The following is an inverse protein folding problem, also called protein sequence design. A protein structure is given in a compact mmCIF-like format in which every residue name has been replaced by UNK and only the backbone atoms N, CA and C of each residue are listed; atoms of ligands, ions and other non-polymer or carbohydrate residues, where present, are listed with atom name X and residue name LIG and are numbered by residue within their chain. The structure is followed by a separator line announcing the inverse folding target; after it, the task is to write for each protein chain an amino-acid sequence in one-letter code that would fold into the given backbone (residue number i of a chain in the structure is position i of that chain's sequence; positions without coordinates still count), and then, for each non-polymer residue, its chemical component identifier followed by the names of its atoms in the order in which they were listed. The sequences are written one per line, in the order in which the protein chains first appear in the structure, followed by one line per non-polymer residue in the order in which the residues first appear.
data_IF_001249057242
#
_entry.id   IF_001249057242
#
_cell.length_a   1.000
_cell.length_b   1.000
_cell.length_c   1.000
_cell.angle_alpha   90.00
_cell.angle_beta   90.00
_cell.angle_gamma   90.00
#
_symmetry.space_group_name_H-M   'P 1'
#
loop_
_entity.id
_entity.type
_entity.pdbx_description
1 polymer ?
#
# COMPACT_ATOMS: atom_id res chain seq x y z
N UNK A 1 -7.94 -32.62 -15.01
CA UNK A 1 -7.25 -31.54 -13.36
C UNK A 1 -8.03 -31.03 -12.80
N UNK A 2 -8.36 -31.13 -11.72
CA UNK A 2 -9.39 -30.27 -10.60
C UNK A 2 -8.62 -28.67 -10.27
N UNK A 3 -9.42 -27.61 -10.34
CA UNK A 3 -9.04 -26.55 -10.00
C UNK A 3 -7.93 -26.49 -9.04
N UNK A 4 -8.49 -27.39 -7.91
CA UNK A 4 -7.71 -27.66 -6.46
C UNK A 4 -6.13 -27.71 -6.97
N UNK A 5 -5.68 -28.14 -8.21
CA UNK A 5 -4.09 -28.69 -8.54
C UNK A 5 -3.17 -27.93 -8.55
N UNK A 6 -3.58 -26.59 -8.77
CA UNK A 6 -2.85 -25.08 -9.25
C UNK A 6 -3.04 -24.22 -7.79
N UNK A 7 -3.28 -24.02 -6.93
CA UNK A 7 -3.55 -23.18 -5.65
C UNK A 7 -1.79 -23.12 -5.35
N UNK A 8 -1.85 -21.91 -4.92
CA UNK A 8 -0.30 -21.80 -4.18
C UNK A 8 -0.60 -21.15 -2.70
N UNK A 9 0.20 -21.39 -1.50
CA UNK A 9 0.21 -20.57 -0.05
C UNK A 9 2.00 -20.43 -0.14
N UNK A 10 2.13 -19.29 0.11
CA UNK A 10 2.73 -18.56 0.84
C UNK A 10 3.01 -17.31 2.44
N UNK A 11 3.61 -17.70 2.96
CA UNK A 11 3.32 -16.92 4.02
C UNK A 11 1.92 -16.25 4.33
N UNK A 12 0.68 -17.39 4.50
CA UNK A 12 -0.51 -17.28 4.95
C UNK A 12 -0.96 -16.31 3.75
N UNK A 13 -0.94 -16.45 2.65
CA UNK A 13 -1.31 -15.95 1.53
C UNK A 13 -1.86 -16.77 0.45
N UNK A 14 -2.78 -17.03 -0.06
CA UNK A 14 -3.36 -18.42 -0.73
C UNK A 14 -3.45 -17.71 -2.52
N UNK A 15 -3.40 -18.35 -3.32
CA UNK A 15 -3.70 -18.40 -4.32
C UNK A 15 -4.31 -19.28 -5.24
N UNK A 16 -5.27 -19.13 -6.58
CA UNK A 16 -6.18 -19.96 -7.37
C UNK A 16 -4.85 -20.72 -8.31
N UNK A 17 -4.36 -19.50 -9.09
CA UNK A 17 -3.49 -19.86 -10.08
C UNK A 17 -1.94 -20.66 -10.03
N UNK A 18 -1.03 -21.24 -10.61
CA UNK A 18 0.27 -20.97 -10.37
C UNK A 18 0.88 -20.09 -9.68
N UNK A 19 1.27 -19.93 -8.67
CA UNK A 19 2.36 -18.99 -8.14
C UNK A 19 3.12 -18.21 -9.51
N UNK A 20 2.91 -16.41 -9.32
CA UNK A 20 3.46 -15.96 -9.69
C UNK A 20 5.20 -15.72 -9.21
N UNK A 21 5.73 -15.68 -10.78
CA UNK A 21 7.40 -16.12 -10.52
C UNK A 21 8.45 -15.30 -8.86
N UNK A 22 7.37 -14.00 -9.32
CA UNK A 22 7.92 -13.61 -7.91
C UNK A 22 7.38 -13.61 -6.74
N UNK A 23 6.75 -14.74 -6.39
CA UNK A 23 6.51 -15.13 -4.76
C UNK A 23 8.06 -15.46 -3.91
N UNK A 24 7.96 -14.80 -3.14
CA UNK A 24 9.45 -15.62 -2.43
C UNK A 24 10.48 -14.61 -2.93
N UNK A 25 10.39 -13.91 -3.80
CA UNK A 25 11.78 -13.32 -4.39
C UNK A 25 12.32 -11.80 -3.47
N UNK A 26 11.69 -11.65 -2.14
CA UNK A 26 12.05 -10.42 -1.80
C UNK A 26 12.31 -10.88 -0.62
N UNK A 27 12.56 -12.25 0.14
CA UNK A 27 13.26 -12.62 1.40
C UNK A 27 14.33 -11.84 1.72
N UNK A 28 14.47 -11.39 3.31
CA UNK A 28 15.34 -10.79 3.87
C UNK A 28 15.39 -9.60 3.72
N UNK A 29 14.33 -9.17 2.68
CA UNK A 29 14.36 -7.43 2.37
C UNK A 29 13.64 -6.74 2.90
N UNK A 30 13.50 -4.90 3.14
CA UNK A 30 12.04 -4.13 3.75
C UNK A 30 11.81 -3.71 3.07
N UNK A 31 10.32 -3.33 3.00
CA UNK A 31 9.30 -2.52 2.12
C UNK A 31 8.69 -1.38 2.88
N UNK A 32 8.58 -0.14 2.14
CA UNK A 32 7.53 0.89 2.40
C UNK A 32 6.55 0.67 1.48
N UNK A 33 5.66 0.40 1.90
CA UNK A 33 4.31 0.77 1.27
C UNK A 33 3.67 2.52 1.24
N UNK A 34 3.91 2.85 0.28
CA UNK A 34 3.15 4.49 0.12
C UNK A 34 1.52 4.47 -0.50
N UNK A 35 0.85 4.62 0.85
CA UNK A 35 -0.56 4.51 0.14
C UNK A 35 -1.23 6.50 -0.09
N UNK A 36 -2.31 6.79 -0.92
CA UNK A 36 -2.98 7.70 -1.09
C UNK A 36 -3.20 8.77 0.00
N UNK A 37 -2.88 8.51 1.49
CA UNK A 37 -3.94 9.20 2.23
C UNK A 37 -2.76 10.43 2.18
N UNK A 38 -3.86 11.82 3.17
CA UNK A 38 -3.15 13.10 3.20
C UNK A 38 -1.74 13.03 4.09
N UNK A 39 -1.01 12.03 5.11
CA UNK A 39 -0.41 11.85 5.92
C UNK A 39 0.70 11.37 5.30
N UNK A 40 0.50 11.04 4.52
CA UNK A 40 1.94 9.72 3.64
C UNK A 40 3.00 10.54 3.42
N UNK A 41 2.98 12.15 3.06
CA UNK A 41 4.74 12.48 3.00
C UNK A 41 5.35 12.67 4.57
N UNK A 42 4.55 12.97 5.59
CA UNK A 42 4.51 12.65 7.01
C UNK A 42 5.24 11.97 7.40
N UNK A 43 4.39 10.38 6.69
CA UNK A 43 5.12 9.20 7.28
C UNK A 43 6.07 9.03 6.48
N UNK A 44 6.60 9.72 5.17
CA UNK A 44 8.04 9.34 4.65
C UNK A 44 8.91 9.88 4.86
N UNK A 45 8.94 11.27 5.92
CA UNK A 45 9.50 12.08 6.12
C UNK A 45 11.25 11.28 6.50
N UNK A 46 10.64 10.15 7.35
CA UNK A 46 12.20 9.66 7.54
C UNK A 46 13.07 8.71 7.08
N UNK A 47 12.69 8.38 6.00
CA UNK A 47 12.85 7.33 5.13
C UNK A 47 13.42 8.04 4.02
N UNK A 48 12.81 9.87 3.72
CA UNK A 48 13.36 10.13 1.97
C UNK A 48 14.11 11.23 2.81
N UNK A 49 14.51 11.97 3.55
CA UNK A 49 15.09 13.49 4.09
C UNK A 49 16.79 13.19 4.38
N UNK A 50 17.19 12.32 3.59
CA UNK A 50 18.56 12.07 3.71
C UNK A 50 19.01 11.25 5.34
N UNK A 51 18.63 11.00 5.50
CA UNK A 51 18.91 10.25 6.69
C UNK A 51 19.08 8.67 7.21
N UNK A 52 18.10 7.94 5.93
CA UNK A 52 18.62 6.46 5.48
C UNK A 52 18.80 5.84 5.12
N UNK A 53 19.95 5.34 5.09
CA UNK A 53 19.82 4.28 3.44
C UNK A 53 18.73 4.07 2.81
N UNK A 54 18.04 5.05 2.12
CA UNK A 54 17.39 4.64 0.95
C UNK A 54 16.93 3.12 0.09
N UNK A 55 18.65 2.73 0.06
CA UNK A 55 19.05 1.70 -0.78
C UNK A 55 18.12 0.46 -0.21
N UNK A 56 18.23 0.39 1.61
CA UNK A 56 17.86 -0.55 1.59
C UNK A 56 16.64 -1.37 2.17
N UNK A 57 15.41 -0.09 1.28
CA UNK A 57 14.38 -0.31 1.48
C UNK A 57 13.59 -0.34 0.13
N UNK A 58 12.66 -1.25 -0.55
CA UNK A 58 11.69 -1.47 -1.74
C UNK A 58 10.90 -0.54 -1.75
N UNK A 59 10.37 0.47 -2.10
CA UNK A 59 9.35 1.26 -2.46
C UNK A 59 8.06 0.52 -3.13
N UNK A 60 6.96 0.64 -2.85
CA UNK A 60 5.85 -0.03 -2.99
C UNK A 60 4.34 1.19 -3.21
N UNK A 61 4.50 1.72 -4.02
CA UNK A 61 3.31 2.77 -4.45
C UNK A 61 2.20 2.31 -4.95
N UNK A 62 1.11 3.02 -4.47
CA UNK A 62 -0.28 2.68 -4.12
C UNK A 62 -1.22 3.63 -4.55
N UNK A 63 -1.70 3.02 -6.24
CA UNK A 63 -2.41 4.07 -7.10
C UNK A 63 -1.75 5.56 -6.82
N UNK A 64 -2.60 6.64 -6.89
CA UNK A 64 -2.00 7.93 -7.42
C UNK A 64 -0.72 8.71 -6.83
N UNK A 65 -0.80 7.82 -5.94
CA UNK A 65 0.65 7.96 -5.51
C UNK A 65 1.86 7.60 -6.17
N UNK A 66 1.84 6.46 -6.93
CA UNK A 66 2.73 6.10 -7.89
C UNK A 66 3.79 7.24 -8.87
N UNK A 67 2.35 8.16 -9.29
CA UNK A 67 2.77 9.81 -9.76
C UNK A 67 3.75 10.15 -8.92
N UNK A 68 3.32 10.87 -7.98
CA UNK A 68 4.05 11.78 -7.37
C UNK A 68 5.71 11.58 -6.02
N UNK A 69 5.53 10.02 -6.18
CA UNK A 69 6.72 9.64 -4.87
C UNK A 69 8.17 9.76 -5.27
N UNK A 70 8.87 11.09 -4.65
CA UNK A 70 10.12 11.14 -5.40
C UNK A 70 11.08 10.22 -5.21
N UNK A 71 11.10 8.97 -5.36
CA UNK A 71 11.98 7.80 -4.82
C UNK A 71 12.08 6.55 -5.75
N UNK A 72 12.79 6.11 -6.18
CA UNK A 72 13.14 5.04 -6.82
C UNK A 72 11.76 3.67 -6.90
N UNK A 73 11.08 3.48 -7.67
CA UNK A 73 9.78 2.73 -7.13
C UNK A 73 11.09 1.13 -7.58
N UNK A 74 10.36 0.05 -6.85
CA UNK A 74 10.55 -1.39 -6.79
C UNK A 74 9.27 -2.32 -7.40
N UNK A 75 7.93 -1.33 -7.36
CA UNK A 75 6.79 -1.94 -6.74
C UNK A 75 5.96 -0.92 -7.53
N UNK A 76 4.59 -1.28 -8.15
CA UNK A 76 3.53 -0.46 -7.98
C UNK A 76 2.25 -1.45 -7.94
N UNK A 77 0.92 -1.02 -6.83
CA UNK A 77 0.00 -1.91 -6.83
C UNK A 77 -1.49 -1.10 -7.16
N UNK A 78 -2.24 -1.82 -7.17
CA UNK A 78 -3.51 -1.11 -7.20
C UNK A 78 -4.64 -2.12 -7.96
N UNK A 79 -5.67 -2.07 -7.11
CA UNK A 79 -6.92 -2.51 -7.37
C UNK A 79 -7.50 -2.12 -8.71
N UNK A 80 -7.11 -0.56 -9.33
CA UNK A 80 -7.82 -0.20 -10.54
C UNK A 80 -6.87 -0.76 -12.04
N UNK A 81 -6.37 -1.66 -12.28
CA UNK A 81 -5.68 -2.36 -13.09
C UNK A 81 -5.31 -0.99 -14.66
N UNK A 82 -7.00 -0.34 -14.37
CA UNK A 82 -7.19 0.06 -15.68
C UNK A 82 -6.65 1.72 -16.14
N UNK A 83 -6.17 2.20 -14.63
CA UNK A 83 -5.86 3.49 -14.09
C UNK A 83 -3.96 3.54 -14.15
N UNK A 84 -3.50 1.98 -13.68
CA UNK A 84 -2.40 1.69 -13.65
C UNK A 84 -1.21 2.56 -14.66
N UNK A 85 -1.81 2.05 -15.80
CA UNK A 85 -0.80 1.95 -17.13
C UNK A 85 -1.01 4.09 -16.72
N UNK A 86 -1.16 4.98 -17.01
CA UNK A 86 -1.93 5.80 -17.04
C UNK A 86 -0.81 6.64 -15.53
N UNK A 87 -1.25 6.36 -14.55
CA UNK A 87 -0.20 6.87 -13.47
C UNK A 87 1.78 6.48 -13.85
N UNK A 88 1.96 5.28 -14.11
CA UNK A 88 3.54 5.31 -15.06
C UNK A 88 3.58 6.05 -15.71
N UNK A 89 2.63 6.07 -17.05
CA UNK A 89 3.01 7.37 -17.80
C UNK A 89 3.23 8.69 -17.76
N UNK A 90 2.21 9.34 -16.73
CA UNK A 90 2.44 10.45 -15.87
C UNK A 90 3.76 10.52 -15.22
N UNK A 91 3.91 9.55 -14.43
CA UNK A 91 5.42 9.25 -13.78
C UNK A 91 6.65 9.94 -14.49
N UNK A 92 6.80 8.55 -15.79
CA UNK A 92 7.79 8.57 -16.28
C UNK A 92 7.97 10.32 -17.09
N UNK A 93 7.03 10.85 -17.28
CA UNK A 93 6.77 12.53 -17.83
C UNK A 93 7.05 13.64 -17.32
N UNK A 94 7.03 12.99 -15.76
CA UNK A 94 7.33 14.32 -14.85
C UNK A 94 9.23 15.17 -15.23
N UNK A 95 8.75 16.72 -14.78
CA UNK A 95 10.07 16.92 -15.33
C UNK A 95 11.14 16.90 -14.69
N UNK A 96 11.18 15.67 -13.83
CA UNK A 96 12.73 15.27 -12.88
C UNK A 96 13.05 14.16 -13.04
N UNK A 97 13.10 13.30 -13.93
CA UNK A 97 13.43 12.09 -14.25
C UNK A 97 14.42 11.43 -13.50
N UNK A 98 14.65 12.07 -12.65
CA UNK A 98 16.86 11.79 -11.67
C UNK A 98 15.75 11.19 -10.52
N UNK A 99 14.71 11.60 -9.89
CA UNK A 99 13.81 11.41 -8.44
C UNK A 99 12.67 10.52 -9.05
N UNK A 100 12.13 10.44 -10.39
CA UNK A 100 11.21 9.40 -10.65
C UNK A 100 11.13 7.94 -10.73
N UNK A 101 12.69 7.83 -10.87
CA UNK A 101 13.30 6.07 -11.45
C UNK A 101 12.68 4.88 -10.70
N UNK A 102 12.21 4.17 -11.74
CA UNK A 102 11.49 2.48 -11.46
C UNK A 102 13.01 1.79 -11.91
N UNK A 103 13.63 0.97 -10.50
CA UNK A 103 14.08 -0.48 -10.70
C UNK A 103 14.30 -1.19 -11.97
N UNK A 104 15.27 -1.32 -11.98
CA UNK A 104 15.58 -2.59 -13.40
C UNK A 104 14.47 -4.11 -13.26
N UNK A 105 14.28 -4.23 -12.28
CA UNK A 105 13.22 -5.42 -12.00
C UNK A 105 12.19 -4.64 -11.08
N UNK A 106 11.69 -3.49 -11.74
CA UNK A 106 10.16 -3.07 -11.67
C UNK A 106 9.38 -3.71 -11.47
N UNK A 107 7.95 -4.19 -10.75
CA UNK A 107 7.12 -4.87 -11.22
C UNK A 107 5.66 -4.00 -10.59
N UNK A 108 4.46 -4.85 -11.87
CA UNK A 108 2.85 -3.92 -12.03
C UNK A 108 2.49 -5.33 -10.94
N UNK A 109 1.87 -4.99 -9.96
CA UNK A 109 0.98 -5.62 -9.05
C UNK A 109 -0.50 -5.30 -9.19
N UNK A 110 -1.92 -5.74 -9.51
CA UNK A 110 -3.25 -5.73 -9.51
C UNK A 110 -3.67 -7.09 -9.55
N UNK A 111 -4.83 -7.21 -8.81
CA UNK A 111 -5.77 -7.98 -8.37
C UNK A 111 -6.11 -8.95 -9.08
N UNK A 112 -6.01 -9.36 -10.89
CA UNK A 112 -6.44 -10.29 -11.39
C UNK A 112 -4.88 -10.93 -11.75
N UNK A 113 -3.96 -10.45 -11.47
CA UNK A 113 -2.40 -10.66 -12.14
C UNK A 113 -2.07 -11.57 -10.16
N UNK A 114 -3.05 -11.41 -9.17
CA UNK A 114 -2.28 -12.48 -7.79
C UNK A 114 -4.02 -13.48 -7.56
N UNK A 115 -4.60 -12.70 -8.16
CA UNK A 115 -6.19 -14.58 -8.08
C UNK A 115 -6.12 -14.87 -6.88
N UNK A 116 -5.96 -13.81 -5.42
CA UNK A 116 -6.13 -14.85 -4.14
C UNK A 116 -7.51 -15.36 -3.97
N UNK A 117 -7.10 -16.44 -3.07
CA UNK A 117 -8.29 -17.14 -2.63
C UNK A 117 -9.19 -16.75 -1.18
N UNK A 118 -9.95 -17.22 -0.66
CA UNK A 118 -10.72 -17.20 0.62
C UNK A 118 -10.48 -15.87 1.32
N UNK A 119 -10.42 -15.54 2.43
CA UNK A 119 -10.56 -14.12 3.22
C UNK A 119 -9.68 -12.92 1.98
N UNK A 120 -8.61 -13.64 1.90
CA UNK A 120 -7.71 -12.69 0.81
C UNK A 120 -8.64 -11.96 -0.18
N UNK A 121 -9.24 -13.32 -1.04
CA UNK A 121 -10.32 -12.59 -2.11
C UNK A 121 -10.96 -11.32 -1.44
N UNK A 122 -12.20 -11.57 -0.23
CA UNK A 122 -12.62 -10.18 -0.15
C UNK A 122 -11.77 -8.91 0.03
N UNK A 123 -10.87 -9.10 1.13
CA UNK A 123 -9.70 -7.75 1.43
C UNK A 123 -9.13 -7.54 -0.15
N UNK A 124 -9.51 -8.17 -1.54
CA UNK A 124 -8.99 -7.75 -2.78
C UNK A 124 -9.85 -6.28 -3.09
N UNK A 125 -10.98 -6.73 -3.24
CA UNK A 125 -12.01 -5.97 -3.40
C UNK A 125 -12.57 -4.71 -2.94
N UNK A 126 -11.58 -4.37 -2.22
CA UNK A 126 -12.10 -3.27 -1.62
C UNK A 126 -11.62 -1.87 -1.05
N UNK A 127 -9.57 -2.51 -0.75
CA UNK A 127 -8.68 -1.75 -0.60
C UNK A 127 -7.51 -1.70 -0.85
N UNK A 128 -6.99 -0.71 -2.08
CA UNK A 128 -5.54 -1.20 -2.26
C UNK A 128 -4.59 -1.07 -1.31
N UNK A 129 -4.49 -0.50 -0.70
CA UNK A 129 -3.52 -0.78 0.77
C UNK A 129 -3.12 -2.07 1.22
N UNK A 130 -4.70 -3.05 1.48
CA UNK A 130 -4.05 -3.74 2.24
C UNK A 130 -3.85 -4.82 1.09
N UNK A 131 -4.54 -4.89 -0.28
CA UNK A 131 -3.95 -5.85 -1.43
C UNK A 131 -2.30 -5.56 -1.33
N UNK A 132 -1.86 -4.30 -1.28
CA UNK A 132 -0.26 -3.91 -1.29
C UNK A 132 0.24 -4.37 -0.33
N UNK A 133 0.14 -4.83 0.99
CA UNK A 133 0.26 -5.80 2.28
C UNK A 133 0.46 -6.84 1.71
N UNK A 134 -0.81 -8.10 0.83
CA UNK A 134 -1.05 -9.68 0.52
C UNK A 134 0.10 -9.11 -0.31
N UNK A 135 0.22 -8.42 -1.27
CA UNK A 135 1.51 -8.41 -2.61
C UNK A 135 2.82 -8.70 -1.91
N UNK A 136 3.30 -7.59 -1.08
CA UNK A 136 4.25 -7.59 0.04
C UNK A 136 4.94 -8.82 0.48
N UNK A 137 3.59 -9.44 1.51
CA UNK A 137 3.84 -10.97 1.87
C UNK A 137 4.34 -11.72 1.18
N UNK A 138 3.12 -12.04 0.23
CA UNK A 138 3.28 -12.70 -1.15
C UNK A 138 4.74 -13.03 -1.80
N UNK A 139 5.46 -11.55 -1.99
CA UNK A 139 7.10 -11.11 -2.79
C UNK A 139 7.78 -12.10 -1.52
N UNK A 140 7.95 -11.98 -0.14
CA UNK A 140 8.69 -12.32 0.99
C UNK A 140 9.31 -11.23 1.65
N UNK A 141 9.21 -9.89 1.98
CA UNK A 141 9.06 -8.63 2.56
C UNK A 141 9.20 -9.26 4.03
N UNK A 142 10.30 -9.16 4.42
CA UNK A 142 10.53 -9.58 6.19
C UNK A 142 9.92 -8.35 6.99
N UNK A 143 9.97 -6.85 6.69
CA UNK A 143 9.78 -5.74 7.14
C UNK A 143 8.79 -5.34 6.63
N UNK A 144 7.77 -4.56 6.79
CA UNK A 144 6.53 -3.81 5.62
C UNK A 144 6.35 -2.75 6.82
N UNK A 145 6.35 -1.62 5.89
CA UNK A 145 5.85 0.13 6.87
C UNK A 145 5.59 0.32 5.77
N UNK A 146 3.69 0.67 6.47
CA UNK A 146 3.16 1.38 5.81
C UNK A 146 3.12 3.07 6.17
N UNK A 147 2.91 3.79 5.20
CA UNK A 147 2.81 5.09 5.20
C UNK A 147 1.62 5.74 4.18
N UNK A 148 1.20 6.37 4.68
CA UNK A 148 0.24 7.19 4.05
C UNK A 148 -1.79 6.00 4.02
N UNK A 149 -0.94 5.15 4.75
CA UNK A 149 -2.71 3.99 4.97
C UNK A 149 -3.33 4.09 6.51
N UNK A 150 -3.73 4.95 7.02
CA UNK A 150 -4.11 5.11 8.00
C UNK A 150 -5.18 4.67 8.95
N UNK A 151 -6.63 4.10 7.57
CA UNK A 151 -7.22 3.91 8.52
C UNK A 151 -8.27 4.45 8.95
N UNK A 152 -7.84 6.00 9.22
CA UNK A 152 -9.15 6.35 10.60
C UNK A 152 -9.96 6.71 9.49
N UNK A 153 -11.22 6.95 10.09
CA UNK A 153 -12.41 6.87 9.97
C UNK A 153 -13.12 8.60 9.27
N UNK A 154 -14.27 8.66 9.14
CA UNK A 154 -14.91 10.00 8.47
C UNK A 154 -15.24 11.28 9.21
N UNK A 155 -14.38 11.49 10.53
CA UNK A 155 -14.51 12.17 11.79
C UNK A 155 -13.26 12.66 12.25
N UNK A 156 -11.67 12.32 11.34
CA UNK A 156 -10.50 12.36 11.54
C UNK A 156 -9.86 12.72 10.41
N UNK A 157 -10.62 12.84 9.21
CA UNK A 157 -10.41 12.67 7.51
C UNK A 157 -8.74 13.39 7.59
N UNK A 158 -7.73 12.19 6.99
CA UNK A 158 -6.79 12.14 6.35
C UNK A 158 -7.49 11.64 4.41
N UNK A 159 -7.93 13.29 3.97
CA UNK A 159 -8.41 12.88 2.71
C UNK A 159 -7.43 12.49 1.82
N UNK A 160 -7.56 12.04 0.37
CA UNK A 160 -6.18 12.04 -0.43
C UNK A 160 -5.30 13.07 -0.30
N UNK A 161 -3.97 12.77 -0.45
CA UNK A 161 -2.76 13.86 -0.51
C UNK A 161 -3.34 14.79 -1.47
N UNK A 162 -4.46 14.67 -2.66
CA UNK A 162 -4.25 15.61 -3.82
C UNK A 162 -6.04 16.24 -3.36
N UNK A 163 -6.48 15.73 -2.56
CA UNK A 163 -7.94 16.73 -2.07
C UNK A 163 -7.57 17.74 -1.58
N UNK A 164 -8.47 18.89 -2.30
CA UNK A 164 -8.13 20.42 -1.44
C UNK A 164 -8.68 20.04 0.04
N UNK A 165 -7.99 20.72 1.24
CA UNK A 165 -8.29 21.26 2.47
C UNK A 165 -9.80 21.24 2.26
N UNK A 166 -10.34 20.79 3.39
CA UNK A 166 -11.80 20.46 3.70
C UNK A 166 -12.43 22.06 4.11
N UNK A 167 -12.77 22.66 3.17
CA UNK A 167 -14.08 23.82 3.77
C UNK A 167 -14.96 23.51 4.85
N UNK A 168 -15.12 24.49 5.70
CA UNK A 168 -15.97 24.81 7.05
C UNK A 168 -17.86 24.84 5.86
N UNK A 169 -17.55 24.66 4.48
CA UNK A 169 -18.47 25.70 4.01
C UNK A 169 -19.20 24.29 2.83
N UNK A 170 -18.71 23.14 3.00
CA UNK A 170 -18.70 22.04 1.87
C UNK A 170 -19.82 22.09 1.41
N UNK A 171 -19.96 22.60 0.07
CA UNK A 171 -20.57 21.74 -0.71
C UNK A 171 -20.22 20.59 -1.61
N UNK A 172 -18.93 20.58 -1.36
CA UNK A 172 -17.79 19.65 -1.94
C UNK A 172 -17.19 18.41 -1.00
N UNK A 173 -18.42 17.55 -1.00
CA UNK A 173 -18.67 16.01 -0.35
C UNK A 173 -16.99 15.51 -1.17
N UNK A 174 -15.72 15.33 -0.02
CA UNK A 174 -14.38 14.98 -1.32
C UNK A 174 -14.88 13.22 -1.10
N UNK A 175 -14.05 12.68 -2.46
CA UNK A 175 -14.61 11.66 -3.00
C UNK A 175 -15.19 10.42 -1.88
N UNK A 176 -14.31 10.71 -0.52
CA UNK A 176 -14.57 9.13 0.77
C UNK A 176 -16.11 9.76 1.27
N UNK A 177 -16.17 11.10 1.51
CA UNK A 177 -17.41 11.67 1.72
C UNK A 177 -18.49 11.01 0.95
N UNK A 178 -18.34 11.65 -0.26
CA UNK A 178 -19.69 11.45 -1.47
C UNK A 178 -20.00 9.91 -1.73
N UNK A 179 -19.48 8.88 -1.30
CA UNK A 179 -19.23 7.27 -1.23
C UNK A 179 -19.58 7.10 0.07
N UNK A 180 -19.76 7.65 1.11
CA UNK A 180 -19.56 6.84 2.40
C UNK A 180 -21.69 7.18 2.92
N UNK A 181 -22.50 7.47 1.70
CA UNK A 181 -23.58 7.92 1.52
C UNK A 181 -24.44 7.24 0.35
N UNK A 182 -23.57 7.36 -0.80
CA UNK A 182 -24.50 7.12 -2.14
C UNK A 182 -23.50 5.83 -2.93
N UNK A 183 -22.39 5.25 -2.28
CA UNK A 183 -21.92 4.11 -2.57
C UNK A 183 -22.96 2.87 -2.17
N UNK A 184 -24.14 3.17 -2.22
CA UNK A 184 -25.25 2.30 -1.81
C UNK A 184 -25.44 1.37 -3.27
N UNK A 185 -24.56 0.96 -4.45
CA UNK A 185 -24.54 0.01 -5.22
C UNK A 185 -23.66 -1.15 -4.86
N UNK A 186 -23.38 -0.95 -3.99
CA UNK A 186 -21.87 -2.16 -3.87
C UNK A 186 -22.96 -2.61 -2.53
N UNK A 187 -23.12 -3.82 -2.48
CA UNK A 187 -23.45 -4.76 -1.72
C UNK A 187 -23.57 -4.24 -0.25
N UNK A 188 -24.34 -3.44 0.94
CA UNK A 188 -24.60 -3.08 2.56
C UNK A 188 -23.78 -4.47 3.09
N UNK A 189 -23.57 -5.69 2.56
CA UNK A 189 -23.32 -6.88 3.01
C UNK A 189 -21.69 -7.36 3.09
N UNK A 190 -20.61 -6.12 1.63
CA UNK A 190 -19.45 -6.29 1.57
C UNK A 190 -18.70 -5.69 3.21
N UNK A 191 -17.77 -5.94 3.79
CA UNK A 191 -17.69 -5.29 4.61
C UNK A 191 -16.14 -4.53 4.07
N UNK A 192 -16.09 -3.06 4.14
CA UNK A 192 -15.47 -2.29 3.96
C UNK A 192 -14.27 -1.24 4.53
N UNK A 193 -13.24 -1.04 4.06
CA UNK A 193 -12.50 -0.36 4.64
C UNK A 193 -11.94 -0.89 6.05
N UNK A 194 -12.45 -0.05 7.73
CA UNK A 194 -12.02 -0.99 8.62
C UNK A 194 -12.06 -2.15 8.96
N UNK A 195 -13.28 -2.85 8.42
CA UNK A 195 -13.88 -3.77 8.55
C UNK A 195 -12.76 -4.93 8.27
N UNK A 196 -12.43 -4.53 7.01
CA UNK A 196 -11.81 -5.90 6.18
C UNK A 196 -10.10 -5.89 6.92
N UNK A 197 -9.93 -4.29 7.65
CA UNK A 197 -8.67 -4.02 7.75
C UNK A 197 -8.39 -5.01 9.62
N UNK A 198 -9.88 -4.66 10.19
CA UNK A 198 -9.81 -5.53 11.29
C UNK A 198 -9.73 -7.31 11.65
N UNK A 199 -10.38 -7.63 10.20
CA UNK A 199 -10.08 -8.93 10.19
C UNK A 199 -8.68 -9.28 9.98
N UNK A 200 -7.44 -8.50 9.04
CA UNK A 200 -6.56 -8.77 8.37
C UNK A 200 -5.49 -8.84 9.77
N UNK A 201 -5.50 -7.84 10.08
CA UNK A 201 -5.22 -7.87 11.32
C UNK A 201 -4.69 -8.95 12.53
N UNK A 202 -6.14 -9.73 11.92
CA UNK A 202 -5.86 -11.27 12.97
C UNK A 202 -4.88 -12.04 12.38
N UNK A 203 -4.60 -12.08 11.15
CA UNK A 203 -3.74 -13.11 10.49
C UNK A 203 -2.12 -12.44 11.23
N UNK A 204 -1.89 -13.61 11.73
CA UNK A 204 -0.33 -13.57 12.07
C UNK A 204 0.70 -12.80 11.49
N UNK A 205 0.86 -13.12 10.10
CA UNK A 205 1.92 -13.09 9.63
C UNK A 205 2.13 -11.55 9.08
N UNK A 206 0.45 -10.92 9.12
CA UNK A 206 0.58 -9.60 9.04
C UNK A 206 0.96 -8.67 10.41
N UNK A 207 0.47 -9.10 11.48
CA UNK A 207 1.17 -8.87 13.14
C UNK A 207 2.26 -8.74 12.75
N UNK A 208 3.16 -10.00 12.90
CA UNK A 208 4.41 -10.42 12.85
C UNK A 208 5.32 -9.17 11.77
N UNK A 209 4.67 -8.54 10.59
CA UNK A 209 6.11 -7.91 9.87
C UNK A 209 5.26 -6.34 9.54
N UNK A 210 4.26 -6.60 9.61
CA UNK A 210 3.20 -5.09 9.22
C UNK A 210 3.48 -4.08 10.35
N UNK A 211 4.06 -2.69 9.81
CA UNK A 211 4.06 -1.52 10.97
C UNK A 211 3.49 -0.37 10.21
N UNK A 212 2.79 0.66 11.04
CA UNK A 212 2.25 1.66 10.17
C UNK A 212 2.96 2.72 10.87
N UNK A 213 2.83 3.95 10.51
CA UNK A 213 3.43 5.38 10.46
C UNK A 213 2.15 5.86 11.41
N UNK A 214 0.94 5.43 10.76
CA UNK A 214 0.28 6.45 11.08
C UNK A 214 -1.00 5.71 11.47
N UNK A 215 -2.44 7.02 12.22
CA UNK A 215 -3.51 6.21 11.93
C UNK A 215 -4.16 5.08 12.94
N UNK A 216 -5.47 4.73 12.74
CA UNK A 216 -5.71 3.30 13.60
C UNK A 216 -4.62 2.02 12.81
N UNK A 217 -4.52 2.23 11.68
CA UNK A 217 -3.37 0.66 11.50
C UNK A 217 -2.28 1.33 12.14
N UNK A 218 -1.51 2.42 13.01
CA UNK A 218 -0.69 2.31 13.72
C UNK A 218 -0.98 1.36 15.13
N UNK A 219 -2.35 1.93 15.41
CA UNK A 219 -2.85 1.63 16.48
C UNK A 219 -2.86 0.11 16.69
N UNK A 220 -3.42 -0.32 15.80
CA UNK A 220 -3.43 -1.76 15.46
C UNK A 220 -2.37 -2.98 15.16
N UNK A 221 -1.29 -2.58 14.34
CA UNK A 221 -0.03 -3.17 13.97
C UNK A 221 1.04 -2.39 14.95
N UNK A 222 1.01 -1.69 15.79
CA UNK A 222 2.22 -1.10 15.99
C UNK A 222 3.22 -0.23 15.37
N UNK A 223 3.85 0.86 15.76
CA UNK A 223 5.21 1.80 15.42
C UNK A 223 6.02 0.80 14.70
N UNK A 224 6.41 1.55 13.55
CA UNK A 224 7.98 0.90 13.01
C UNK A 224 8.98 1.34 13.90
N UNK A 225 10.27 0.25 13.92
CA UNK A 225 11.26 0.71 14.66
C UNK A 225 12.29 1.28 13.62
N UNK A 226 12.30 2.94 13.67
CA UNK A 226 13.10 3.55 12.69
C UNK A 226 14.09 3.80 13.01
N UNK A 227 15.52 3.26 12.24
CA UNK A 227 16.82 3.86 13.34
C UNK A 227 17.19 5.24 13.23
N UNK A 228 17.32 5.61 14.70
CA UNK A 228 17.78 6.93 14.72
C UNK A 228 19.05 6.77 13.66
N UNK A 229 19.18 7.65 12.93
CA UNK A 229 20.58 7.98 12.55
C UNK A 229 21.39 9.10 13.38
N UNK A 230 22.29 8.14 14.19
CA UNK A 230 23.34 9.35 14.60
C UNK A 230 23.79 10.32 13.89
N UNK A 231 23.51 11.43 14.18
CA UNK A 231 24.16 12.16 13.01
C UNK A 231 25.72 12.13 12.75
N UNK A 232 25.93 12.05 11.62
CA UNK A 232 27.42 12.08 11.52
C UNK A 232 27.88 13.64 11.80
N UNK A 233 28.57 14.16 12.55
CA UNK A 233 28.91 14.86 13.40
C UNK A 233 29.58 15.29 11.67
N UNK A 234 29.39 16.93 11.34
CA UNK A 234 30.15 17.35 10.40
C UNK A 234 31.28 17.88 10.86
N UNK A 235 32.62 16.67 10.98
CA UNK A 235 33.75 17.27 11.49
C UNK A 235 34.28 18.37 10.47
#
# INVERSE_FOLDING_TARGET
MSEADNAWEYRGIRGKEPAPKSVGSREGRKAIIAGGAWCVWGDLEPFTDGNLDVKQWDFIAVNDIIQYLPVTLSHAVSAHPEFLRHWLALRKGHSRPDRFELTDDFEIHTFDKWRFTGDSEFVLRGDSGLLAVHVALALGYDEITLCGIPQIGLHGLPTHFFDPPLRDDAEFTPWGLRNGREFGGWNKNVPLGRDLWERAVENPEIRKRVRSMSGWTREALGAPVIPRVIARGYE
#
